data_IF_013080001845
#
_entry.id   IF_013080001845
#
_cell.length_a   1.000
_cell.length_b   1.000
_cell.length_c   1.000
_cell.angle_alpha   90.00
_cell.angle_beta   90.00
_cell.angle_gamma   90.00
#
_symmetry.space_group_name_H-M   'P 1'
#
loop_
_entity.id
_entity.type
_entity.pdbx_description
1 polymer ?
#
# COMPACT_ATOMS: atom_id res chain seq x y z
N UNK A 1 5.38 -8.94 1.15
CA UNK A 1 5.29 -7.79 0.44
C UNK A 1 6.16 -6.93 0.10
N UNK A 2 6.49 -6.25 -0.84
CA UNK A 2 7.62 -5.31 -1.30
C UNK A 2 7.27 -4.02 -0.72
N UNK A 3 7.95 -2.83 -0.56
CA UNK A 3 7.69 -1.13 -0.59
C UNK A 3 8.72 -0.80 -1.12
N UNK A 4 9.00 0.55 -1.40
CA UNK A 4 9.84 1.44 -2.03
C UNK A 4 9.39 2.53 -2.14
N UNK A 5 10.35 3.22 -1.29
CA UNK A 5 11.29 4.49 -1.30
C UNK A 5 11.70 5.58 -2.14
N UNK A 6 10.76 6.66 -2.39
CA UNK A 6 10.98 7.22 -3.86
C UNK A 6 11.35 8.87 -2.64
N UNK A 7 12.35 9.51 -3.65
CA UNK A 7 12.37 11.23 -2.86
C UNK A 7 11.27 11.98 -3.56
N UNK A 8 10.55 12.88 -2.79
CA UNK A 8 9.25 13.79 -2.47
C UNK A 8 8.68 14.13 -3.64
N UNK A 9 9.13 14.41 -4.78
CA UNK A 9 9.06 15.09 -5.59
C UNK A 9 8.55 13.82 -6.93
N UNK A 10 8.71 12.15 -6.81
CA UNK A 10 8.57 11.35 -7.30
C UNK A 10 6.94 10.97 -6.94
N UNK A 11 5.53 11.11 -8.36
CA UNK A 11 4.60 11.03 -7.96
C UNK A 11 4.09 9.12 -7.59
N UNK A 12 3.04 9.42 -6.67
CA UNK A 12 3.20 7.79 -6.75
C UNK A 12 3.03 6.41 -6.92
N UNK A 13 2.44 7.19 -8.30
CA UNK A 13 1.93 5.83 -9.78
C UNK A 13 3.88 5.69 -9.99
N UNK A 14 4.18 6.12 -10.10
CA UNK A 14 5.75 5.76 -10.61
C UNK A 14 6.46 4.70 -10.24
N UNK A 15 6.11 4.34 -9.09
CA UNK A 15 6.81 2.99 -8.78
C UNK A 15 6.14 1.82 -8.51
N UNK A 16 4.69 1.69 -8.81
CA UNK A 16 3.69 0.88 -9.43
C UNK A 16 4.52 -0.31 -9.86
N UNK A 17 5.12 -0.43 -11.15
CA UNK A 17 5.51 -1.46 -11.69
C UNK A 17 7.13 -2.14 -10.80
N UNK A 18 7.54 -1.51 -9.67
CA UNK A 18 8.20 -1.92 -8.69
C UNK A 18 7.78 -2.63 -7.89
N UNK A 19 6.75 -2.48 -7.46
CA UNK A 19 5.40 -2.77 -6.41
C UNK A 19 4.79 -4.61 -6.75
N UNK A 20 4.87 -4.76 -8.25
CA UNK A 20 4.03 -5.71 -8.71
C UNK A 20 5.39 -6.73 -8.84
N UNK A 21 5.13 -8.00 -8.57
CA UNK A 21 5.96 -9.23 -8.66
C UNK A 21 5.33 -9.95 -9.65
N UNK A 22 4.43 -9.92 -10.25
CA UNK A 22 3.51 -10.96 -10.87
C UNK A 22 2.80 -12.29 -10.22
N UNK A 23 2.88 -12.23 -9.16
CA UNK A 23 2.30 -13.31 -8.50
C UNK A 23 0.91 -12.91 -8.16
N UNK A 24 0.56 -11.65 -7.90
CA UNK A 24 -0.60 -11.11 -7.48
C UNK A 24 -1.83 -11.45 -7.72
N UNK A 25 -2.87 -12.14 -7.24
CA UNK A 25 -3.80 -12.20 -7.23
C UNK A 25 -5.12 -11.22 -7.35
N UNK A 26 -4.80 -10.04 -6.43
CA UNK A 26 -5.52 -9.45 -6.42
C UNK A 26 -4.87 -7.69 -6.04
N UNK A 27 -4.65 -6.69 -6.89
CA UNK A 27 -4.42 -5.29 -6.60
C UNK A 27 -5.09 -4.22 -5.95
N UNK A 28 -5.08 -3.81 -4.99
CA UNK A 28 -6.21 -2.82 -4.31
C UNK A 28 -5.17 -1.45 -4.89
N UNK A 29 -6.00 -0.42 -4.77
CA UNK A 29 -5.22 1.23 -4.86
C UNK A 29 -6.17 2.24 -4.99
N UNK A 30 -5.93 3.84 -4.43
CA UNK A 30 -6.99 4.47 -4.95
C UNK A 30 -7.34 4.58 -6.12
N UNK A 31 -7.77 5.56 -6.18
CA UNK A 31 -8.79 6.03 -7.83
C UNK A 31 -7.63 7.04 -8.50
N UNK A 32 -6.55 6.97 -7.84
CA UNK A 32 -5.35 7.78 -8.47
C UNK A 32 -4.35 6.25 -9.60
N UNK A 33 -4.24 5.62 -9.10
CA UNK A 33 -4.11 4.15 -9.59
C UNK A 33 -5.12 3.78 -10.53
N UNK A 34 -6.48 4.26 -10.82
CA UNK A 34 -7.17 4.13 -11.50
C UNK A 34 -6.82 4.45 -13.37
N UNK A 35 -5.44 4.99 -13.64
CA UNK A 35 -5.65 4.86 -15.07
C UNK A 35 -3.76 3.98 -15.55
N UNK A 36 -4.04 3.18 -14.22
CA UNK A 36 -2.63 2.23 -14.30
C UNK A 36 -3.27 0.82 -14.93
N UNK A 37 -4.32 0.75 -15.45
CA UNK A 37 -4.86 -0.73 -15.19
C UNK A 37 -4.18 -2.08 -16.51
N UNK A 38 -3.59 -1.15 -17.86
CA UNK A 38 -2.60 -1.56 -18.23
C UNK A 38 -1.46 -1.50 -18.24
N UNK A 39 -0.87 -1.16 -17.15
CA UNK A 39 0.35 -1.80 -16.60
C UNK A 39 -0.39 -2.92 -15.32
N UNK A 40 -1.01 -2.42 -14.39
CA UNK A 40 -1.21 -3.63 -13.57
C UNK A 40 -1.25 -5.22 -14.21
N UNK A 41 -2.31 -5.00 -15.59
CA UNK A 41 -2.57 -5.81 -16.59
C UNK A 41 -1.21 -6.66 -16.90
N UNK A 42 -0.20 -5.70 -17.70
CA UNK A 42 0.58 -6.23 -17.99
C UNK A 42 2.06 -7.08 -16.78
N UNK A 43 2.12 -6.31 -16.25
CA UNK A 43 2.71 -6.68 -15.05
C UNK A 43 2.68 -7.62 -13.96
N UNK A 44 0.77 -8.06 -14.19
CA UNK A 44 0.32 -9.08 -12.70
C UNK A 44 -1.02 -9.56 -13.50
N UNK A 45 -0.67 -10.28 -14.86
CA UNK A 45 -1.97 -10.58 -15.67
C UNK A 45 -2.89 -11.25 -14.95
N UNK A 46 -2.36 -12.10 -13.90
CA UNK A 46 -3.16 -12.99 -12.98
C UNK A 46 -4.08 -12.52 -11.99
N UNK A 47 -3.88 -11.48 -11.63
CA UNK A 47 -4.16 -10.25 -10.92
C UNK A 47 -5.61 -9.68 -10.94
N UNK A 48 -6.69 -9.51 -10.00
CA UNK A 48 -8.19 -8.92 -10.16
C UNK A 48 -7.31 -7.50 -9.82
N UNK A 49 -7.74 -6.74 -10.49
CA UNK A 49 -7.49 -4.88 -10.40
C UNK A 49 -8.62 -4.59 -9.62
N UNK A 50 -8.61 -4.56 -8.42
CA UNK A 50 -9.84 -3.62 -7.10
C UNK A 50 -9.33 -1.80 -7.00
N UNK A 51 -8.98 -1.01 -7.63
CA UNK A 51 -8.66 -0.18 -8.00
C UNK A 51 -9.21 0.93 -7.40
N UNK A 52 -9.59 1.41 -6.65
CA UNK A 52 -10.82 2.35 -6.56
C UNK A 52 -10.70 3.74 -8.11
N UNK A 53 -12.96 3.64 -8.26
CA UNK A 53 -12.66 4.19 -9.42
C UNK A 53 -13.10 5.77 -9.40
N UNK A 54 -12.94 6.24 -9.80
CA UNK A 54 -13.64 7.72 -9.74
C UNK A 54 -15.41 7.59 -9.23
N UNK A 55 -15.75 8.37 -8.37
CA UNK A 55 -17.37 8.61 -8.27
C UNK A 55 -18.36 9.72 -8.33
N UNK A 56 -16.95 10.61 -8.99
CA UNK A 56 -18.12 11.79 -9.30
C UNK A 56 -17.24 11.90 -10.78
N UNK A 57 -18.69 12.24 -11.79
CA UNK A 57 -18.35 12.50 -13.26
C UNK A 57 -19.61 13.71 -13.09
N UNK A 58 -18.81 14.47 -14.64
CA UNK A 58 -19.78 15.83 -14.58
C UNK A 58 -20.90 16.55 -13.48
N UNK A 59 -20.14 16.56 -12.14
CA UNK A 59 -21.52 16.95 -10.70
C UNK A 59 -21.81 15.76 -10.43
N UNK A 60 -22.31 14.78 -11.25
CA UNK A 60 -23.31 13.48 -10.52
C UNK A 60 -21.96 12.64 -9.65
N UNK A 61 -22.80 11.87 -8.83
CA UNK A 61 -22.37 11.01 -7.69
C UNK A 61 -22.82 9.58 -8.02
N UNK A 62 -22.02 8.80 -8.88
CA UNK A 62 -22.87 7.79 -8.72
C UNK A 62 -21.82 6.63 -7.54
N UNK A 63 -23.90 6.64 -6.61
CA UNK A 63 -23.81 6.10 -5.38
C UNK A 63 -23.50 4.30 -5.54
N UNK A 64 -23.34 3.59 -6.57
CA UNK A 64 -23.38 1.94 -6.83
C UNK A 64 -21.50 1.84 -6.68
N UNK A 65 -20.86 3.07 -7.38
CA UNK A 65 -19.61 3.09 -7.63
C UNK A 65 -19.00 3.81 -5.84
N UNK A 66 -19.78 4.11 -5.19
CA UNK A 66 -19.21 4.94 -3.96
C UNK A 66 -19.00 3.35 -3.19
N UNK A 67 -20.48 2.95 -3.00
CA UNK A 67 -20.67 1.28 -2.30
C UNK A 67 -19.22 0.18 -2.53
N UNK A 68 -19.09 -0.07 -3.94
CA UNK A 68 -18.09 -0.59 -4.48
C UNK A 68 -16.90 0.28 -4.07
N UNK A 69 -16.36 1.01 -3.88
CA UNK A 69 -15.48 1.64 -3.36
C UNK A 69 -14.92 1.79 -2.09
N UNK A 70 -16.22 1.78 -1.40
CA UNK A 70 -16.23 1.50 0.20
C UNK A 70 -15.62 0.08 0.87
N UNK A 71 -16.16 -0.66 0.42
CA UNK A 71 -15.64 -2.58 0.53
C UNK A 71 -14.16 -2.15 0.26
N UNK A 72 -13.73 -2.13 -1.27
CA UNK A 72 -12.52 -1.70 -1.36
C UNK A 72 -11.67 -1.17 -0.27
N UNK A 73 -11.92 0.26 -0.01
CA UNK A 73 -11.38 0.62 1.02
C UNK A 73 -11.33 -0.18 1.72
N UNK A 74 -12.27 -0.44 2.87
CA UNK A 74 -11.99 -1.61 3.85
C UNK A 74 -10.83 -2.32 3.82
N UNK A 75 -10.66 -3.31 2.95
CA UNK A 75 -9.43 -4.24 2.80
C UNK A 75 -7.92 -3.05 2.79
N UNK A 76 -7.82 -2.01 1.85
CA UNK A 76 -7.19 -1.33 1.88
C UNK A 76 -6.42 -0.43 3.07
N UNK A 77 -7.47 -0.48 4.03
CA UNK A 77 -7.36 0.24 5.26
C UNK A 77 -6.09 -0.39 6.30
N UNK A 78 -6.13 -1.64 5.60
CA UNK A 78 -4.95 -3.05 6.58
C UNK A 78 -3.52 -2.13 6.51
N UNK A 79 -3.17 -1.65 5.18
CA UNK A 79 -2.12 -1.70 5.15
C UNK A 79 -1.70 0.29 5.54
N UNK A 80 -2.79 1.08 6.34
CA UNK A 80 -2.93 2.34 6.86
C UNK A 80 -2.77 1.80 8.41
N UNK A 81 -2.96 0.67 8.81
CA UNK A 81 -2.33 0.26 10.33
C UNK A 81 -0.89 -0.26 10.45
N UNK A 82 -0.36 -0.65 8.96
CA UNK A 82 1.08 -0.92 9.45
C UNK A 82 1.82 0.86 9.26
N UNK A 83 1.27 1.56 8.64
CA UNK A 83 1.72 2.98 8.62
C UNK A 83 1.77 3.69 9.79
N UNK A 84 0.67 3.57 10.48
CA UNK A 84 0.02 3.81 12.00
C UNK A 84 0.81 3.65 12.80
N UNK A 85 1.47 1.62 13.14
CA UNK A 85 2.29 1.87 13.72
C UNK A 85 3.96 2.34 13.53
N UNK A 86 3.91 2.69 12.16
CA UNK A 86 5.55 2.79 11.80
C UNK A 86 5.77 4.62 12.15
N UNK A 87 4.06 5.02 12.15
CA UNK A 87 4.54 6.60 12.25
C UNK A 87 3.83 6.68 13.76
N UNK A 88 3.50 6.49 14.80
CA UNK A 88 2.83 6.39 15.74
C UNK A 88 3.91 6.05 16.50
N UNK A 89 3.95 4.55 16.93
CA UNK A 89 4.78 3.67 17.78
C UNK A 89 6.42 4.14 17.64
N UNK A 90 6.49 4.22 16.55
CA UNK A 90 8.00 4.65 16.28
C UNK A 90 8.70 5.86 15.77
N UNK A 91 7.98 6.41 16.03
CA UNK A 91 8.14 7.91 15.32
C UNK A 91 8.40 8.50 14.00
N UNK A 92 8.07 7.35 13.34
CA UNK A 92 8.57 7.91 11.74
C UNK A 92 7.58 9.00 10.99
N UNK A 93 7.81 10.40 11.72
CA UNK A 93 6.90 11.35 11.18
C UNK A 93 7.99 12.45 10.70
N UNK A 94 9.15 12.13 10.13
CA UNK A 94 9.97 12.77 9.39
C UNK A 94 11.02 11.53 9.33
N UNK A 95 11.76 12.77 7.79
CA UNK A 95 13.29 11.92 7.79
C UNK A 95 13.89 12.42 8.67
N UNK A 96 15.17 12.15 9.08
CA UNK A 96 16.43 12.03 9.96
C UNK A 96 17.71 12.12 9.30
N UNK A 97 18.06 11.49 8.72
CA UNK A 97 18.65 11.75 7.58
C UNK A 97 18.92 12.41 6.22
N UNK A 98 20.35 12.60 5.92
CA UNK A 98 20.50 12.96 5.03
C UNK A 98 20.90 12.15 3.76
N UNK A 99 19.98 12.32 1.95
CA UNK A 99 20.63 10.99 1.65
C UNK A 99 18.94 10.00 1.37
N UNK A 100 18.43 9.48 0.57
CA UNK A 100 17.59 8.48 -0.30
C UNK A 100 18.18 7.41 0.46
N UNK A 101 18.94 6.64 0.85
CA UNK A 101 19.17 5.48 0.99
C UNK A 101 19.57 5.22 2.71
N UNK A 102 19.72 6.01 3.62
CA UNK A 102 19.77 5.99 4.66
C UNK A 102 18.54 5.95 5.35
N UNK A 103 17.68 6.31 4.46
CA UNK A 103 15.97 7.03 4.73
C UNK A 103 15.72 5.61 4.52
N UNK A 104 15.88 5.36 3.44
CA UNK A 104 15.21 4.27 2.86
C UNK A 104 15.59 2.50 3.79
N UNK A 105 16.59 2.76 4.50
CA UNK A 105 17.29 1.81 5.40
C UNK A 105 16.39 1.87 6.04
N UNK A 106 16.18 2.71 7.00
CA UNK A 106 15.36 3.52 8.85
C UNK A 106 13.82 2.85 7.68
N UNK A 107 13.29 3.00 6.43
CA UNK A 107 11.65 2.21 6.55
C UNK A 107 11.77 1.14 6.35
N UNK A 108 12.72 0.41 5.80
CA UNK A 108 12.48 -0.93 5.54
C UNK A 108 12.82 -1.39 7.07
N UNK A 109 13.64 -1.19 7.40
CA UNK A 109 13.39 -1.69 9.13
C UNK A 109 12.30 -1.21 9.59
N UNK A 110 11.47 -0.31 9.64
CA UNK A 110 10.27 0.42 10.74
C UNK A 110 9.12 -0.66 10.25
N UNK A 111 9.21 -0.73 8.79
CA UNK A 111 8.28 -1.83 8.40
C UNK A 111 8.23 -3.27 8.17
N UNK A 112 9.56 -3.67 8.42
CA UNK A 112 9.86 -5.08 8.88
C UNK A 112 9.00 -5.53 10.39
N UNK A 113 9.51 -3.83 11.38
CA UNK A 113 9.21 -4.27 12.50
C UNK A 113 7.87 -4.05 13.11
N UNK A 114 7.44 -3.15 11.80
CA UNK A 114 5.56 -2.82 11.98
C UNK A 114 5.16 -4.50 11.73
N UNK A 115 5.57 -5.50 10.68
CA UNK A 115 4.83 -6.84 10.33
C UNK A 115 5.13 -7.83 11.52
N UNK A 116 6.24 -7.58 12.10
CA UNK A 116 6.70 -8.46 13.73
C UNK A 116 5.97 -8.24 14.80
N UNK A 117 5.64 -6.87 14.86
CA UNK A 117 4.31 -6.19 15.88
C UNK A 117 3.28 -6.79 15.90
N UNK A 118 2.68 -7.07 14.10
CA UNK A 118 1.01 -6.87 14.03
C UNK A 118 0.95 -8.22 13.84
N UNK A 119 2.11 -9.12 13.95
CA UNK A 119 1.90 -10.53 13.24
C UNK A 119 2.14 -11.43 14.88
N UNK A 120 2.66 -10.29 16.15
CA UNK A 120 3.24 -11.13 17.10
C UNK A 120 2.53 -12.38 18.01
N UNK A 121 0.96 -12.07 17.82
CA UNK A 121 -0.25 -12.71 18.39
C UNK A 121 0.09 -14.40 17.73
N UNK A 122 0.22 -13.99 16.50
CA UNK A 122 0.58 -15.75 15.93
C UNK A 122 1.66 -16.25 15.74
N UNK A 123 2.86 -15.59 15.78
CA UNK A 123 4.04 -15.54 16.32
C UNK A 123 3.97 -16.54 17.66
N UNK A 124 3.55 -15.89 18.85
CA UNK A 124 3.74 -16.26 20.35
C UNK A 124 2.57 -17.20 20.10
N UNK A 125 1.78 -17.58 19.51
CA UNK A 125 1.10 -18.66 19.64
C UNK A 125 1.72 -20.23 19.21
N UNK A 126 2.64 -19.87 18.04
CA UNK A 126 3.67 -20.91 17.19
C UNK A 126 4.82 -21.18 18.42
N UNK A 127 4.97 -20.47 19.21
CA UNK A 127 6.06 -20.99 19.98
C UNK A 127 5.59 -21.38 21.46
N UNK A 128 4.17 -21.61 21.97
CA UNK A 128 3.33 -22.59 22.43
C UNK A 128 3.86 -24.06 22.86
N UNK A 129 4.72 -24.94 23.20
CA UNK A 129 4.20 -26.18 23.54
C UNK A 129 3.15 -26.87 23.52
#
# INVERSE_FOLDING_TARGET
HSAVVTAANVHDKHPLPDLLHGNEQRVYGDSAYASQKALIRGKAPKAKDFTNQRTRRCGVVDETQRSKNRNKSRIRARVEHVFGVVKRLWGFGKVRYRGLQKNATRAFTALALANIYLGRGQLLGQVRP
#
